data_IF_391967976847
#
_entry.id   IF_391967976847
#
_cell.length_a   1.000
_cell.length_b   1.000
_cell.length_c   1.000
_cell.angle_alpha   90.00
_cell.angle_beta   90.00
_cell.angle_gamma   90.00
#
_symmetry.space_group_name_H-M   'P 1'
#
loop_
_entity.id
_entity.type
_entity.pdbx_description
1 polymer ?
#
# COMPACT_ATOMS: atom_id res chain seq x y z
N UNK A 1 -1.66 14.82 5.37
CA UNK A 1 -0.76 14.41 6.77
C UNK A 1 0.43 15.31 7.17
N UNK A 2 0.04 15.69 8.57
CA UNK A 2 0.57 16.69 9.33
C UNK A 2 0.99 16.29 11.02
N UNK A 3 2.42 16.72 11.53
CA UNK A 3 2.27 16.14 12.86
C UNK A 3 2.70 17.70 13.57
N UNK A 4 2.40 17.42 14.73
CA UNK A 4 2.17 18.68 15.90
C UNK A 4 3.74 18.08 16.75
N UNK A 5 4.61 18.69 16.93
CA UNK A 5 5.53 18.66 17.88
C UNK A 5 5.41 19.33 19.23
N UNK A 6 3.72 20.09 19.57
CA UNK A 6 3.87 20.56 21.15
C UNK A 6 3.98 21.95 20.69
N UNK A 7 4.01 22.80 19.21
CA UNK A 7 4.27 23.79 19.18
C UNK A 7 4.43 24.49 18.13
N UNK A 8 4.16 23.75 17.13
CA UNK A 8 3.94 24.24 15.39
C UNK A 8 4.05 22.93 14.94
N UNK A 9 2.84 23.36 13.65
CA UNK A 9 2.37 22.25 12.80
C UNK A 9 3.40 21.98 11.74
N UNK A 10 3.67 20.84 10.99
CA UNK A 10 4.92 20.35 9.60
C UNK A 10 3.71 19.88 8.99
N UNK A 11 3.66 20.40 7.86
CA UNK A 11 2.93 19.43 6.45
C UNK A 11 4.25 18.52 6.12
N UNK A 12 3.93 16.51 6.54
CA UNK A 12 4.64 15.83 6.15
C UNK A 12 4.65 15.10 4.80
N UNK A 13 3.13 15.15 4.12
CA UNK A 13 2.47 14.86 2.94
C UNK A 13 1.37 15.82 2.96
N UNK A 14 1.29 15.84 1.35
CA UNK A 14 0.30 16.58 0.39
C UNK A 14 -0.73 15.16 -0.37
N UNK A 15 -0.44 13.59 -0.24
CA UNK A 15 -0.89 12.47 0.04
C UNK A 15 -2.16 12.53 0.49
N UNK A 16 -3.49 11.70 0.11
CA UNK A 16 -4.51 11.49 0.40
C UNK A 16 -4.96 10.32 1.76
N UNK A 17 -4.40 11.11 2.66
CA UNK A 17 -4.20 10.19 3.95
C UNK A 17 -5.63 10.04 4.72
N UNK A 18 -6.00 8.71 5.66
CA UNK A 18 -7.24 8.67 5.85
C UNK A 18 -6.94 7.77 7.03
N UNK A 19 -6.35 7.19 7.63
CA UNK A 19 -5.92 6.33 8.67
C UNK A 19 -4.94 6.68 9.56
N UNK A 20 -4.93 6.76 10.79
CA UNK A 20 -3.59 6.98 11.66
C UNK A 20 -3.80 6.12 12.89
N UNK A 21 -2.91 5.35 13.09
CA UNK A 21 -3.38 4.65 14.26
C UNK A 21 -1.88 4.60 14.97
N UNK A 22 -1.70 4.15 16.49
CA UNK A 22 -0.28 4.56 17.05
C UNK A 22 -0.84 4.44 18.71
N UNK A 23 0.20 3.75 19.50
CA UNK A 23 0.51 4.26 20.65
C UNK A 23 -0.68 3.74 21.53
N UNK A 24 -2.02 3.16 21.34
CA UNK A 24 -3.04 3.00 21.75
C UNK A 24 -2.99 1.38 22.06
N UNK A 25 -2.45 0.42 21.77
CA UNK A 25 -2.45 -0.80 21.26
C UNK A 25 -1.38 -1.79 22.57
N UNK A 26 -0.58 -0.79 22.97
CA UNK A 26 0.75 -1.74 24.11
C UNK A 26 1.48 -2.47 23.57
N UNK A 27 0.78 -3.07 22.28
CA UNK A 27 2.14 -3.93 21.61
C UNK A 27 3.45 -3.61 20.55
N UNK A 28 3.14 -1.86 20.37
CA UNK A 28 4.35 -1.46 19.94
C UNK A 28 4.36 -0.09 20.20
N UNK A 29 5.19 0.48 19.84
CA UNK A 29 5.33 2.07 19.82
C UNK A 29 5.01 2.96 18.82
N UNK A 30 4.85 2.37 17.29
CA UNK A 30 4.97 2.65 15.96
C UNK A 30 3.33 3.53 15.75
N UNK A 31 3.29 4.64 14.89
CA UNK A 31 2.61 5.49 14.83
C UNK A 31 2.14 4.55 13.19
N UNK A 32 1.22 4.56 12.77
CA UNK A 32 0.73 3.99 11.93
C UNK A 32 0.17 5.15 10.67
N UNK A 33 0.21 5.64 9.51
CA UNK A 33 -0.36 6.41 9.00
C UNK A 33 -0.48 5.59 7.81
N UNK A 34 -2.38 5.33 6.85
CA UNK A 34 -2.18 4.69 5.68
C UNK A 34 -2.80 6.17 4.69
N UNK A 35 -2.59 6.19 3.28
CA UNK A 35 -2.97 7.02 2.84
C UNK A 35 -2.83 6.36 1.14
N UNK A 36 -3.23 7.42 0.25
CA UNK A 36 -2.82 7.22 -1.02
C UNK A 36 -2.54 8.24 -1.92
N UNK A 37 -1.42 7.99 -3.06
CA UNK A 37 -1.53 8.75 -4.29
C UNK A 37 -2.08 8.57 -5.58
N UNK A 38 -1.67 9.29 -6.43
CA UNK A 38 -2.19 8.49 -8.49
C UNK A 38 -1.42 7.51 -8.31
N UNK A 39 -0.11 6.72 -7.77
CA UNK A 39 0.68 5.72 -7.77
C UNK A 39 0.60 4.60 -7.49
N UNK A 40 0.15 4.68 -5.76
CA UNK A 40 -0.39 3.40 -5.06
C UNK A 40 -0.84 4.27 -3.78
N UNK A 41 -1.00 3.13 -2.90
CA UNK A 41 -1.56 3.09 -1.40
C UNK A 41 -0.30 3.53 -0.55
N UNK A 42 0.12 4.31 0.49
CA UNK A 42 0.73 4.62 0.84
C UNK A 42 0.71 4.20 2.17
N UNK A 43 1.78 3.65 2.91
CA UNK A 43 1.53 3.34 4.31
C UNK A 43 3.36 4.30 4.80
N UNK A 44 2.95 4.63 5.90
CA UNK A 44 3.94 5.45 6.80
C UNK A 44 3.73 5.01 8.25
N UNK A 45 5.27 4.50 8.53
CA UNK A 45 5.17 4.17 9.64
C UNK A 45 6.35 5.24 10.71
N UNK A 46 5.61 5.52 11.77
CA UNK A 46 6.80 6.75 12.86
C UNK A 46 7.17 5.82 13.92
N UNK A 47 8.46 5.37 13.67
CA UNK A 47 9.01 4.95 15.38
C UNK A 47 10.35 5.35 15.71
N UNK A 48 10.62 5.47 16.77
CA UNK A 48 11.93 6.51 17.30
C UNK A 48 11.52 8.20 17.13
N UNK A 49 11.05 9.19 16.56
CA UNK A 49 11.19 9.98 15.43
C UNK A 49 11.01 10.41 14.32
N UNK A 50 11.44 8.60 13.52
CA UNK A 50 10.98 9.07 12.28
C UNK A 50 10.33 8.57 11.49
N UNK A 51 10.16 8.75 10.57
CA UNK A 51 8.95 8.42 9.47
C UNK A 51 9.61 7.82 8.25
N UNK A 52 9.12 6.82 8.19
CA UNK A 52 9.28 5.89 7.02
C UNK A 52 8.15 5.65 5.84
N UNK A 53 8.39 5.15 5.13
CA UNK A 53 7.58 5.79 4.03
C UNK A 53 7.32 4.23 2.72
N UNK A 54 6.61 3.46 3.04
CA UNK A 54 6.21 2.38 2.34
C UNK A 54 5.20 1.88 1.30
N UNK A 55 5.16 1.55 0.24
CA UNK A 55 3.95 1.44 -1.09
C UNK A 55 3.64 0.43 -1.03
N UNK A 56 2.59 0.56 -1.72
CA UNK A 56 1.35 -1.13 -1.36
C UNK A 56 0.88 -1.01 -2.46
N UNK A 57 0.28 -2.23 -3.03
CA UNK A 57 -0.54 -2.07 -4.96
C UNK A 57 -1.93 -1.95 -4.02
N UNK A 58 -2.65 -0.89 -5.45
CA UNK A 58 -4.01 -1.09 -4.81
C UNK A 58 -4.55 -2.09 -5.72
N UNK A 59 -6.03 -2.76 -5.23
CA UNK A 59 -6.95 -3.96 -5.57
C UNK A 59 -7.81 -3.13 -6.34
N UNK A 60 -8.07 -1.79 -6.07
CA UNK A 60 -9.19 -1.22 -6.50
C UNK A 60 -9.35 0.33 -7.63
N UNK A 61 -9.62 0.71 -8.23
CA UNK A 61 -9.35 1.97 -8.67
C UNK A 61 -10.53 2.70 -8.04
N UNK A 62 -11.16 2.14 -7.76
CA UNK A 62 -12.60 3.32 -6.63
C UNK A 62 -12.40 4.18 -5.44
N UNK A 63 -11.35 4.26 -5.00
CA UNK A 63 -10.68 5.22 -4.49
C UNK A 63 -10.31 6.01 -4.49
N UNK A 64 -9.60 6.08 -6.18
CA UNK A 64 -8.78 7.55 -6.42
C UNK A 64 -9.62 8.72 -6.73
N UNK A 65 -10.58 8.89 -6.60
CA UNK A 65 -11.58 10.26 -6.09
C UNK A 65 -12.31 10.58 -4.95
N UNK A 66 -10.96 9.79 -3.91
CA UNK A 66 -11.62 10.79 -2.22
C UNK A 66 -12.91 10.87 -2.12
N UNK A 67 -14.28 10.39 -2.48
CA UNK A 67 -15.23 10.63 -1.87
C UNK A 67 -15.56 9.25 -1.23
N UNK A 68 -14.66 8.69 -0.77
CA UNK A 68 -15.31 7.13 -0.21
C UNK A 68 -13.27 7.23 0.07
N UNK A 69 -13.02 8.10 0.42
CA UNK A 69 -11.75 7.37 0.99
C UNK A 69 -12.07 7.42 2.53
N UNK A 70 -12.83 7.36 3.67
CA UNK A 70 -13.26 7.42 4.29
C UNK A 70 -12.56 6.24 5.64
N UNK A 71 -11.97 5.31 4.37
CA UNK A 71 -12.56 3.98 4.89
C UNK A 71 -11.17 2.83 5.19
N UNK A 72 -9.96 3.31 5.00
CA UNK A 72 -8.49 2.62 5.10
C UNK A 72 -8.89 2.40 6.98
N UNK A 73 -8.69 1.28 7.20
CA UNK A 73 -8.65 0.78 8.89
C UNK A 73 -7.73 0.16 9.37
N UNK A 74 -6.82 0.23 10.27
CA UNK A 74 -5.94 -0.41 11.22
C UNK A 74 -6.16 -0.75 12.67
N UNK A 75 -6.30 -2.47 12.59
CA UNK A 75 -7.05 -2.77 13.76
C UNK A 75 -6.46 -4.33 13.83
N UNK A 76 -6.81 -4.30 15.32
CA UNK A 76 -6.45 -5.49 16.26
C UNK A 76 -7.59 -6.49 16.11
N UNK A 77 -7.27 -7.37 15.44
CA UNK A 77 -8.57 -8.55 14.91
C UNK A 77 -8.85 -9.87 15.75
N UNK A 78 -7.29 -10.04 16.27
CA UNK A 78 -6.94 -11.41 17.69
C UNK A 78 -6.14 -10.67 18.09
N UNK A 79 -5.50 -11.67 19.56
CA UNK A 79 -4.17 -10.89 20.04
C UNK A 79 -3.59 -11.11 18.99
N UNK A 80 -2.57 -9.97 19.58
CA UNK A 80 -1.27 -9.41 18.33
C UNK A 80 -1.18 -9.54 16.89
N UNK A 81 -2.58 -10.03 16.48
CA UNK A 81 -3.02 -10.32 15.17
C UNK A 81 -3.33 -8.86 14.46
N UNK A 82 -2.72 -8.13 13.64
CA UNK A 82 -3.05 -6.86 13.05
C UNK A 82 -3.22 -6.47 11.69
N UNK A 83 -4.84 -6.31 11.23
CA UNK A 83 -4.89 -6.26 9.79
C UNK A 83 -5.29 -4.92 9.72
N UNK A 84 -4.80 -4.28 8.18
CA UNK A 84 -4.59 -3.19 7.41
C UNK A 84 -5.74 -3.67 6.40
N UNK A 85 -6.72 -2.46 6.19
CA UNK A 85 -6.98 -2.42 4.89
C UNK A 85 -7.12 -1.08 4.27
N UNK A 86 -6.40 -0.51 3.16
CA UNK A 86 -6.47 0.36 2.21
C UNK A 86 -6.55 -0.54 0.93
N UNK A 87 -7.01 0.52 -0.32
CA UNK A 87 -7.35 0.24 -1.74
C UNK A 87 -7.71 -0.94 -1.86
N UNK A 88 -8.68 -1.31 -1.01
CA UNK A 88 -9.37 -2.65 -1.84
C UNK A 88 -8.63 -4.35 -1.17
N UNK A 89 -7.66 -4.00 -0.68
CA UNK A 89 -6.71 -5.28 -0.02
C UNK A 89 -6.82 -4.92 1.63
N UNK A 90 -6.77 -5.99 2.15
CA UNK A 90 -6.57 -6.47 3.57
C UNK A 90 -4.97 -7.35 3.24
N UNK A 91 -3.97 -6.58 4.12
CA UNK A 91 -3.05 -6.95 5.06
C UNK A 91 -3.04 -7.25 6.19
N UNK A 92 -1.72 -8.50 6.52
CA UNK A 92 -1.57 -8.25 7.63
C UNK A 92 -0.44 -7.14 7.86
N UNK A 93 -0.76 -6.59 9.15
CA UNK A 93 0.65 -5.54 9.44
C UNK A 93 1.33 -5.96 11.18
N UNK A 94 2.50 -6.36 11.08
CA UNK A 94 3.29 -6.83 12.04
C UNK A 94 3.28 -5.37 13.07
N UNK A 95 1.93 -5.63 14.46
CA UNK A 95 2.54 -4.36 15.07
C UNK A 95 3.37 -4.27 16.01
N UNK A 96 4.41 -5.34 16.53
CA UNK A 96 5.55 -4.96 16.94
C UNK A 96 6.73 -4.70 15.96
N UNK A 97 7.86 -4.04 16.38
CA UNK A 97 8.64 -3.03 15.64
C UNK A 97 9.91 -3.96 15.95
N UNK A 98 11.08 -4.59 15.48
CA UNK A 98 12.33 -5.04 15.51
C UNK A 98 13.53 -4.14 14.51
N UNK A 99 13.94 -3.75 15.58
CA UNK A 99 15.09 -2.76 15.45
C UNK A 99 14.83 -1.19 14.44
N UNK A 100 13.70 -0.45 15.20
CA UNK A 100 13.06 0.73 14.98
C UNK A 100 12.40 0.32 13.28
N UNK A 101 12.10 -0.89 12.89
CA UNK A 101 11.47 -1.16 11.58
C UNK A 101 10.10 -2.13 12.18
N UNK A 102 9.28 -1.90 10.91
CA UNK A 102 8.38 -2.56 10.48
C UNK A 102 8.54 -4.22 9.45
N UNK A 103 8.61 -5.12 10.25
CA UNK A 103 9.25 -6.32 9.78
C UNK A 103 8.80 -6.66 8.36
N UNK A 104 7.56 -6.36 8.01
CA UNK A 104 7.38 -6.89 6.74
C UNK A 104 5.57 -6.41 6.19
N UNK A 105 4.68 -5.97 5.14
CA UNK A 105 3.29 -5.99 5.49
C UNK A 105 3.19 -7.81 4.91
N UNK A 106 2.32 -7.86 4.71
CA UNK A 106 1.57 -9.57 4.12
C UNK A 106 0.62 -9.23 3.76
N UNK A 107 0.39 -8.91 2.48
CA UNK A 107 -1.10 -9.13 1.68
C UNK A 107 -1.95 -10.49 1.83
N UNK A 108 -3.66 -10.55 2.17
CA UNK A 108 -4.16 -11.28 2.65
C UNK A 108 -4.94 -12.05 1.60
N UNK A 109 -5.82 -10.70 0.73
CA UNK A 109 -6.76 -11.05 -0.16
C UNK A 109 -7.29 -9.41 -0.73
N UNK A 110 -7.41 -9.61 -2.03
CA UNK A 110 -8.14 -8.37 -2.36
C UNK A 110 -9.77 -8.70 -2.36
N UNK A 111 -10.59 -7.01 -2.34
CA UNK A 111 -11.84 -7.56 -2.02
C UNK A 111 -13.01 -6.23 -2.70
N UNK A 112 -13.88 -6.38 -2.81
CA UNK A 112 -14.68 -5.20 -3.80
C UNK A 112 -15.82 -4.87 -2.74
N UNK A 113 -15.45 -5.10 -1.25
CA UNK A 113 -16.60 -4.75 -0.19
C UNK A 113 -16.02 -3.18 -0.08
N UNK A 114 -16.64 -2.29 0.89
CA UNK A 114 -16.96 -0.87 1.30
C UNK A 114 -16.51 -1.26 2.80
N UNK A 115 -15.78 -1.19 3.08
CA UNK A 115 -14.98 -1.79 5.16
C UNK A 115 -15.25 -0.82 5.80
N UNK A 116 -16.26 -0.60 6.08
CA UNK A 116 -15.91 0.85 7.08
C UNK A 116 -15.23 1.27 8.41
N UNK A 117 -15.46 -0.36 9.41
CA UNK A 117 -14.78 -0.24 10.58
C UNK A 117 -14.73 -2.26 10.73
N UNK A 118 -13.94 -2.89 11.47
CA UNK A 118 -13.86 -4.15 11.93
C UNK A 118 -13.37 -4.50 13.33
N UNK A 119 -13.61 -4.76 13.93
CA UNK A 119 -13.23 -5.86 14.96
C UNK A 119 -13.06 -7.07 15.77
N UNK A 120 -12.88 -7.26 16.99
CA UNK A 120 -13.00 -8.88 17.32
C UNK A 120 -13.89 -8.76 18.35
N UNK A 121 -15.12 -9.80 17.76
CA UNK A 121 -16.42 -10.04 18.52
C UNK A 121 -16.66 -11.38 19.27
N UNK A 122 -16.60 -11.79 20.30
CA UNK A 122 -17.31 -12.89 20.50
C UNK A 122 -16.26 -14.73 19.92
N UNK A 123 -14.92 -14.32 19.40
CA UNK A 123 -13.83 -14.65 18.42
C UNK A 123 -14.26 -14.77 16.95
N UNK A 124 -15.05 -14.15 16.58
CA UNK A 124 -15.54 -14.07 15.38
C UNK A 124 -14.94 -12.00 14.75
N UNK A 125 -14.59 -12.33 13.48
CA UNK A 125 -14.26 -11.41 12.69
C UNK A 125 -15.41 -10.48 12.49
N UNK A 126 -15.69 -9.43 12.62
CA UNK A 126 -17.16 -8.35 12.42
C UNK A 126 -16.47 -7.41 11.75
N UNK A 127 -17.07 -7.09 10.66
CA UNK A 127 -17.29 -6.37 9.71
C UNK A 127 -18.21 -5.44 9.31
N UNK A 128 -18.11 -4.34 9.35
CA UNK A 128 -19.32 -3.12 8.60
C UNK A 128 -19.08 -2.80 7.44
N UNK A 129 -20.34 -2.91 6.88
CA UNK A 129 -20.34 -3.31 5.24
C UNK A 129 -21.00 -1.83 4.78
N UNK A 130 -20.86 -0.80 4.00
CA UNK A 130 -21.06 0.26 3.14
C UNK A 130 -21.43 -0.09 1.99
N UNK A 131 -21.52 -1.38 1.30
CA UNK A 131 -21.82 -1.97 -0.07
C UNK A 131 -23.04 -0.15 -0.56
N UNK A 132 -23.65 0.15 -0.44
CA UNK A 132 -24.74 1.25 -0.70
C UNK A 132 -24.72 2.04 -0.56
N UNK A 133 -23.93 3.57 -0.40
CA UNK A 133 -24.14 4.81 -0.08
C UNK A 133 -25.33 5.53 -1.03
N UNK A 134 -25.83 6.35 -0.74
CA UNK A 134 -26.94 7.39 -1.10
C UNK A 134 -26.15 8.83 -1.19
N UNK A 135 -25.28 8.97 -2.24
CA UNK A 135 -24.54 10.15 -2.60
C UNK A 135 -25.70 10.52 -3.23
N UNK A 136 -25.97 12.02 -2.70
CA UNK A 136 -27.00 12.74 -2.93
C UNK A 136 -28.38 12.06 -3.46
N UNK A 137 -28.55 11.29 -2.97
CA UNK A 137 -30.24 10.66 -3.21
C UNK A 137 -30.29 10.08 -4.56
N UNK A 138 -28.81 10.13 -5.62
CA UNK A 138 -29.36 9.40 -6.42
C UNK A 138 -29.50 7.79 -6.81
N UNK A 139 -29.10 7.26 -5.96
CA UNK A 139 -29.94 6.15 -5.70
C UNK A 139 -31.25 5.77 -4.83
N UNK A 140 -32.23 5.05 -5.77
CA UNK A 140 -33.55 4.87 -5.05
C UNK A 140 -33.46 3.62 -4.21
N UNK A 141 -32.51 2.51 -4.30
CA UNK A 141 -32.40 1.46 -3.62
C UNK A 141 -31.77 1.16 -2.42
N UNK A 142 -31.05 2.30 -2.20
CA UNK A 142 -30.28 2.87 -0.56
C UNK A 142 -31.25 2.52 -0.16
N UNK A 143 -30.69 1.53 1.61
CA UNK A 143 -31.21 1.52 2.75
C UNK A 143 -32.25 0.04 2.99
N UNK A 144 -31.73 -0.70 1.90
CA UNK A 144 -31.92 -2.09 1.83
C UNK A 144 -30.96 -3.29 2.67
N UNK A 145 -31.12 -4.18 2.90
CA UNK A 145 -29.97 -4.83 4.35
C UNK A 145 -28.47 -4.85 3.38
N UNK A 146 -28.17 -4.72 2.09
CA UNK A 146 -27.10 -5.29 1.41
C UNK A 146 -25.60 -4.26 2.38
N UNK A 147 -26.09 -3.64 3.14
CA UNK A 147 -24.90 -2.71 3.45
C UNK A 147 -25.39 -3.09 5.88
N UNK A 148 -24.55 -4.61 5.89
CA UNK A 148 -25.00 -4.52 7.02
C UNK A 148 -23.33 -5.66 7.72
N UNK A 149 -23.67 -6.20 8.40
CA UNK A 149 -22.18 -6.48 9.32
C UNK A 149 -22.16 -7.77 8.53
N UNK A 150 -20.75 -8.44 8.36
CA UNK A 150 -20.43 -9.20 8.09
C UNK A 150 -19.57 -10.24 9.08
N UNK A 151 -19.88 -11.35 9.61
CA UNK A 151 -19.58 -11.91 10.75
C UNK A 151 -18.90 -13.21 10.16
N UNK A 152 -17.33 -13.57 10.47
CA UNK A 152 -16.82 -14.97 10.16
C UNK A 152 -15.24 -15.08 10.83
N UNK A 153 -14.65 -15.93 10.68
CA UNK A 153 -13.19 -16.06 10.80
C UNK A 153 -12.09 -15.22 9.90
N UNK A 154 -11.08 -14.76 10.67
CA UNK A 154 -10.05 -14.28 10.19
C UNK A 154 -9.49 -15.27 8.84
N UNK A 155 -9.41 -16.19 9.22
CA UNK A 155 -8.90 -17.31 7.78
C UNK A 155 -9.97 -17.49 6.69
N UNK A 156 -11.30 -16.64 7.22
CA UNK A 156 -12.09 -16.89 5.74
C UNK A 156 -11.60 -15.77 4.94
N UNK A 157 -10.82 -14.80 5.28
CA UNK A 157 -10.24 -13.73 4.57
C UNK A 157 -9.48 -14.74 3.09
N UNK A 158 -8.76 -15.54 3.49
CA UNK A 158 -7.95 -16.70 2.64
C UNK A 158 -9.13 -16.89 1.06
N UNK A 159 -9.82 -17.24 1.73
CA UNK A 159 -11.12 -17.69 0.35
C UNK A 159 -11.86 -16.42 -0.36
N UNK A 160 -11.59 -15.70 0.02
CA UNK A 160 -12.37 -14.17 -1.01
C UNK A 160 -11.71 -14.03 -2.41
N UNK A 161 -10.11 -14.27 -2.41
CA UNK A 161 -9.35 -13.72 -3.63
C UNK A 161 -8.03 -13.73 -3.14
N UNK A 162 -7.36 -14.21 -4.19
CA UNK A 162 -5.92 -14.15 -3.74
C UNK A 162 -5.31 -12.96 -3.99
N UNK A 163 -4.62 -11.93 -3.34
CA UNK A 163 -3.77 -10.93 -3.34
C UNK A 163 -3.25 -10.37 -5.05
N UNK A 164 -4.38 -8.98 -5.35
CA UNK A 164 -3.91 -9.05 -6.98
C UNK A 164 -4.42 -7.28 -6.73
N UNK A 165 -3.06 -6.60 -7.60
CA UNK A 165 -3.24 -5.22 -8.05
C UNK A 165 -2.11 -4.93 -8.47
N UNK A 166 -2.20 -3.27 -8.91
CA UNK A 166 -1.13 -2.73 -9.28
C UNK A 166 -1.27 -1.18 -8.89
N UNK A 167 0.20 -0.72 -9.19
CA UNK A 167 0.73 0.60 -8.47
C UNK A 167 2.14 0.85 -8.56
N UNK A 168 2.74 1.64 -8.11
CA UNK A 168 4.14 1.42 -7.70
C UNK A 168 4.74 2.95 -7.46
N UNK A 169 5.88 3.30 -7.12
CA UNK A 169 6.34 4.07 -6.26
C UNK A 169 6.16 5.89 -7.04
N UNK A 170 6.64 5.14 -8.58
CA UNK A 170 6.17 6.76 -9.45
C UNK A 170 5.09 6.12 -10.62
N UNK A 171 4.59 7.79 -10.84
CA UNK A 171 3.58 7.80 -11.73
C UNK A 171 3.49 9.40 -12.21
N UNK A 172 4.11 9.31 -13.43
CA UNK A 172 4.94 10.67 -14.31
C UNK A 172 5.50 11.90 -13.11
N UNK A 173 6.44 11.46 -12.15
CA UNK A 173 6.84 11.47 -11.24
C UNK A 173 7.72 12.09 -11.32
N UNK A 174 8.61 13.19 -10.94
CA UNK A 174 9.75 13.60 -10.87
C UNK A 174 10.73 13.14 -10.43
N UNK A 175 12.08 12.45 -10.87
CA UNK A 175 12.91 11.57 -10.10
C UNK A 175 14.44 12.63 -10.18
N UNK A 176 15.09 12.14 -9.75
CA UNK A 176 16.29 12.62 -9.62
C UNK A 176 17.43 11.31 -10.03
N UNK A 177 18.30 11.48 -10.84
CA UNK A 177 19.32 10.54 -11.20
C UNK A 177 19.43 9.83 -9.99
N UNK A 178 20.34 8.49 -10.14
CA UNK A 178 20.38 7.70 -9.31
C UNK A 178 19.93 7.40 -7.88
N UNK A 179 18.93 8.58 -7.80
CA UNK A 179 17.70 8.72 -6.32
C UNK A 179 16.99 7.25 -6.26
N UNK A 180 17.23 6.44 -5.58
CA UNK A 180 16.36 4.92 -4.97
C UNK A 180 14.43 5.74 -5.15
N UNK A 181 13.61 4.81 -5.18
CA UNK A 181 12.80 5.28 -4.35
C UNK A 181 11.88 4.90 -3.67
N UNK A 182 10.87 5.30 -3.36
CA UNK A 182 10.16 4.30 -2.01
C UNK A 182 10.35 3.03 -1.70
N UNK A 183 10.48 2.19 -1.06
CA UNK A 183 10.28 0.72 -1.54
C UNK A 183 8.85 0.34 -1.76
N UNK A 184 8.39 -0.47 -2.41
CA UNK A 184 7.00 -1.16 -3.03
C UNK A 184 7.12 -2.45 -2.70
N UNK A 185 5.88 -2.85 -2.03
CA UNK A 185 5.85 -3.83 -1.67
C UNK A 185 5.44 -5.20 -2.73
N UNK A 186 6.56 -6.10 -2.42
CA UNK A 186 7.07 -7.39 -3.76
C UNK A 186 5.89 -8.68 -3.36
N UNK A 187 6.57 -8.86 -1.74
CA UNK A 187 5.99 -10.18 -1.42
C UNK A 187 4.44 -10.66 -1.72
N UNK A 188 3.77 -12.18 -1.77
CA UNK A 188 2.55 -12.14 -1.82
C UNK A 188 2.20 -12.16 -3.29
N UNK A 189 2.32 -11.89 -3.73
CA UNK A 189 1.94 -11.81 -5.51
C UNK A 189 2.66 -12.89 -6.42
N UNK A 190 1.38 -13.94 -7.15
CA UNK A 190 2.57 -14.87 -8.12
C UNK A 190 2.58 -14.46 -9.51
N UNK A 191 2.49 -13.78 -9.98
CA UNK A 191 2.86 -12.75 -11.42
C UNK A 191 3.35 -11.60 -11.05
N UNK A 192 4.58 -11.06 -11.91
CA UNK A 192 4.86 -9.27 -11.34
C UNK A 192 5.48 -9.37 -12.70
N UNK A 193 4.89 -7.78 -13.14
CA UNK A 193 5.57 -6.83 -14.40
C UNK A 193 5.36 -6.08 -13.89
N UNK A 194 6.71 -5.21 -14.67
CA UNK A 194 6.68 -3.68 -14.17
C UNK A 194 7.21 -3.10 -15.14
N UNK A 195 6.44 -2.29 -15.54
CA UNK A 195 6.47 -0.82 -16.71
C UNK A 195 6.99 0.33 -16.43
N UNK A 196 8.14 0.36 -17.18
CA UNK A 196 8.54 1.56 -16.72
C UNK A 196 8.26 2.59 -18.17
N UNK A 197 8.35 3.92 -17.41
CA UNK A 197 8.68 4.96 -19.26
C UNK A 197 8.82 6.27 -18.73
N UNK A 198 9.51 7.02 -19.42
CA UNK A 198 10.26 8.45 -18.96
C UNK A 198 10.41 9.21 -20.28
N UNK A 199 10.30 10.81 -20.18
CA UNK A 199 9.86 11.92 -20.99
C UNK A 199 11.89 12.50 -21.26
N UNK A 200 12.96 11.91 -21.21
CA UNK A 200 13.99 11.81 -21.07
C UNK A 200 14.32 11.59 -22.49
N UNK A 201 15.11 13.06 -23.11
CA UNK A 201 15.07 12.53 -24.75
C UNK A 201 16.67 11.40 -25.07
N UNK A 202 17.61 11.13 -24.10
CA UNK A 202 18.14 10.51 -24.19
C UNK A 202 17.94 9.02 -23.65
N UNK A 203 18.76 7.84 -23.78
CA UNK A 203 18.73 6.39 -23.16
C UNK A 203 18.25 7.01 -21.14
N UNK A 204 17.62 5.81 -20.83
CA UNK A 204 17.52 5.75 -19.16
C UNK A 204 17.27 4.35 -18.98
N UNK A 205 18.71 3.90 -17.97
CA UNK A 205 18.80 2.95 -17.62
C UNK A 205 17.97 2.75 -16.07
N UNK A 206 16.86 2.00 -16.16
CA UNK A 206 16.09 1.81 -15.22
C UNK A 206 16.95 0.32 -13.79
N UNK A 207 17.87 0.36 -12.60
CA UNK A 207 18.02 -0.31 -11.78
C UNK A 207 16.40 -0.83 -10.79
N UNK A 208 16.82 -1.85 -10.91
CA UNK A 208 16.01 -2.88 -9.96
C UNK A 208 16.41 -3.36 -8.63
N UNK A 209 16.41 -2.66 -7.44
CA UNK A 209 16.95 -3.33 -6.79
C UNK A 209 15.77 -3.56 -5.50
N UNK A 210 15.98 -4.95 -4.68
CA UNK A 210 15.58 -5.93 -4.21
C UNK A 210 15.78 -6.26 -2.65
N UNK A 211 14.80 -6.20 -1.57
CA UNK A 211 15.23 -6.35 -0.51
C UNK A 211 14.23 -7.62 -0.06
N UNK A 212 15.29 -9.03 -0.24
CA UNK A 212 14.58 -10.32 0.13
C UNK A 212 14.14 -10.31 1.18
N UNK A 213 14.49 -10.10 2.48
CA UNK A 213 14.31 -10.48 3.95
C UNK A 213 13.52 -9.60 4.36
N UNK A 214 13.06 -7.85 4.38
CA UNK A 214 12.41 -6.83 4.39
C UNK A 214 13.29 -6.12 6.04
N UNK A 215 14.71 -6.07 5.71
CA UNK A 215 15.44 -5.66 7.10
C UNK A 215 16.26 -3.83 6.50
N UNK A 216 16.09 -3.94 5.40
CA UNK A 216 16.59 -3.01 4.54
C UNK A 216 18.00 -3.17 3.89
N UNK A 217 18.41 -4.16 3.57
CA UNK A 217 19.72 -5.22 2.70
C UNK A 217 19.24 -4.93 1.66
N UNK A 218 19.88 -3.76 0.50
CA UNK A 218 19.05 -4.05 -0.90
C UNK A 218 20.07 -4.85 -1.99
N UNK A 219 19.74 -5.45 -3.30
CA UNK A 219 20.55 -5.75 -4.00
C UNK A 219 20.13 -5.33 -5.34
N UNK A 220 20.85 -5.45 -6.63
CA UNK A 220 20.73 -4.89 -7.85
C UNK A 220 19.97 -6.25 -8.12
N UNK A 221 18.66 -6.35 -8.35
CA UNK A 221 17.90 -7.70 -9.25
C UNK A 221 18.24 -7.54 -10.79
N UNK A 222 17.97 -6.50 -11.36
CA UNK A 222 18.14 -6.48 -12.68
C UNK A 222 18.48 -4.71 -13.53
N UNK A 223 19.00 -4.95 -14.30
CA UNK A 223 18.95 -3.56 -14.94
C UNK A 223 18.44 -3.47 -16.35
N UNK A 224 17.19 -2.72 -16.66
CA UNK A 224 16.55 -2.33 -18.11
C UNK A 224 16.93 -1.11 -18.68
N UNK A 225 16.93 -0.73 -20.10
CA UNK A 225 17.36 0.47 -20.26
C UNK A 225 15.97 0.59 -21.70
N UNK A 226 15.22 1.80 -21.44
CA UNK A 226 14.42 2.21 -22.64
C UNK A 226 15.22 3.40 -23.70
N UNK A 227 14.55 3.63 -24.92
CA UNK A 227 15.81 4.68 -25.64
C UNK A 227 14.81 6.01 -25.29
N UNK A 228 14.94 7.15 -26.00
CA UNK A 228 14.61 8.33 -25.84
C UNK A 228 12.97 8.51 -25.31
N UNK A 229 12.38 9.20 -24.70
CA UNK A 229 11.27 9.15 -24.13
C UNK A 229 10.40 7.71 -24.69
N UNK A 230 11.15 6.75 -24.08
CA UNK A 230 10.47 5.73 -24.55
C UNK A 230 9.68 4.79 -23.24
N UNK A 231 9.62 3.48 -22.90
CA UNK A 231 9.13 2.67 -22.34
C UNK A 231 9.85 1.37 -22.51
N UNK A 232 10.08 0.72 -21.24
CA UNK A 232 10.43 -0.76 -21.36
C UNK A 232 9.36 -1.53 -19.92
N UNK A 233 9.50 -2.81 -20.56
CA UNK A 233 8.61 -3.90 -19.98
C UNK A 233 9.54 -5.09 -19.20
N UNK A 234 9.06 -5.35 -17.77
CA UNK A 234 10.30 -6.48 -17.61
C UNK A 234 9.07 -7.15 -16.70
N UNK A 235 9.42 -8.51 -17.34
CA UNK A 235 8.45 -9.40 -16.45
C UNK A 235 8.95 -10.55 -15.46
N UNK A 236 9.23 -10.59 -14.14
CA UNK A 236 9.95 -11.52 -13.38
C UNK A 236 9.57 -13.11 -13.70
N UNK A 237 10.39 -13.67 -13.21
CA UNK A 237 10.46 -15.14 -13.83
C UNK A 237 9.27 -15.36 -12.51
N UNK A 238 8.26 -16.79 -12.67
CA UNK A 238 7.20 -17.34 -11.78
C UNK A 238 7.83 -17.94 -10.63
N UNK A 239 8.18 -17.68 -9.61
CA UNK A 239 8.40 -17.46 -8.22
C UNK A 239 8.81 -16.86 -7.65
N UNK A 240 9.68 -15.86 -8.57
CA UNK A 240 10.40 -14.71 -8.13
C UNK A 240 9.94 -13.84 -6.83
N UNK A 241 10.76 -14.14 -5.61
CA UNK A 241 9.91 -13.56 -4.63
C UNK A 241 11.33 -12.32 -3.43
N UNK A 242 11.02 -11.52 -3.15
CA UNK A 242 11.75 -10.11 -2.19
C UNK A 242 10.41 -9.47 -1.17
N UNK A 243 10.79 -9.35 0.07
CA UNK A 243 9.98 -8.24 0.39
C UNK A 243 9.46 -6.76 -0.16
N UNK A 244 10.97 -6.78 -0.72
CA UNK A 244 10.46 -5.01 -0.95
C UNK A 244 10.86 -5.11 -2.20
N UNK A 245 10.32 -4.33 -3.17
CA UNK A 245 11.22 -3.75 -4.71
C UNK A 245 11.76 -1.98 -4.62
N UNK A 246 12.36 -1.47 -5.28
CA UNK A 246 12.71 -0.24 -5.48
C UNK A 246 13.65 0.13 -6.52
N UNK A 247 13.36 1.28 -7.35
CA UNK A 247 13.81 1.76 -8.58
C UNK A 247 14.99 2.93 -8.63
N UNK A 248 15.86 2.51 -9.21
CA UNK A 248 16.87 4.09 -9.61
C UNK A 248 16.83 4.58 -11.05
N UNK A 249 16.90 5.79 -11.69
CA UNK A 249 16.70 6.08 -12.65
C UNK A 249 17.99 6.65 -12.72
N UNK A 250 18.64 6.23 -13.83
CA UNK A 250 20.00 6.67 -14.35
C UNK A 250 20.20 7.95 -14.77
N UNK A 251 19.60 8.73 -15.03
CA UNK A 251 18.72 9.97 -16.00
C UNK A 251 17.43 10.59 -14.43
N UNK A 252 17.87 12.04 -14.39
CA UNK A 252 16.61 12.81 -13.55
C UNK A 252 15.92 13.11 -14.86
N UNK A 253 14.48 12.89 -14.62
CA UNK A 253 13.62 12.82 -15.76
C UNK A 253 12.18 12.69 -15.01
N UNK A 254 10.84 12.75 -15.56
CA UNK A 254 9.58 12.95 -15.36
C UNK A 254 9.63 10.91 -15.90
N UNK A 255 10.05 10.18 -14.51
CA UNK A 255 9.50 8.96 -14.99
C UNK A 255 8.00 7.84 -14.42
N UNK A 256 7.24 6.88 -14.69
CA UNK A 256 6.61 5.63 -14.16
C UNK A 256 7.66 4.38 -14.00
N UNK A 257 6.74 3.99 -12.84
CA UNK A 257 7.07 2.66 -12.92
C UNK A 257 5.97 1.59 -11.92
N UNK A 258 5.43 1.20 -12.69
CA UNK A 258 3.81 0.77 -11.98
C UNK A 258 4.11 -0.67 -12.73
N UNK A 259 4.14 -1.21 -11.18
CA UNK A 259 3.39 -2.56 -11.27
C UNK A 259 2.47 -3.51 -11.75
N UNK A 260 2.40 -4.62 -11.95
CA UNK A 260 1.16 -5.21 -12.37
C UNK A 260 1.33 -6.69 -11.55
N UNK A 261 0.25 -6.94 -10.47
CA UNK A 261 0.42 -8.10 -9.83
C UNK A 261 -0.59 -9.25 -9.95
N UNK A 262 -0.62 -10.53 -10.44
CA UNK A 262 -1.55 -11.11 -10.26
C UNK A 262 -1.50 -12.44 -9.63
#
# INVERSE_FOLDING_TARGET
MARWDGRTWTILDTAQYNEVTGAVSGIGQATFATGQDRASAILRVFVDGHWDVYRLPKATHTQDHTFTTEWPRIREIESERWLMNTCGMFYELPAMQYAGKVWGVRPVCSHLRIIGDFCSWNGLLVMAGDQTTPIGDSNPFVGQPQANLWLGKSDDLWQWGKPRGWGGPWFRTPVQAEVPSDPFLMTGFEHKCVHFSHDHPGLVTFVIEVDFHGDGEWHVARQVTAGAHGSVTYCFEPGFSAHWVRFRASQSCTASAQLHYT
#
